data_IF_854616016170
#
_entry.id   IF_854616016170
#
_cell.length_a   1.000
_cell.length_b   1.000
_cell.length_c   1.000
_cell.angle_alpha   90.00
_cell.angle_beta   90.00
_cell.angle_gamma   90.00
#
_symmetry.space_group_name_H-M   'P 1'
#
loop_
_entity.id
_entity.type
_entity.pdbx_description
1 polymer ?
#
# COMPACT_ATOMS: atom_id res chain seq x y z
N UNK A 1 -11.78 -30.16 45.22
CA UNK A 1 -11.31 -29.81 44.22
C UNK A 1 -12.14 -29.60 43.02
N UNK A 2 -13.01 -28.89 42.38
CA UNK A 2 -14.16 -29.36 41.42
C UNK A 2 -14.40 -28.12 40.92
N UNK A 3 -13.72 -27.00 40.96
CA UNK A 3 -14.23 -25.54 40.95
C UNK A 3 -13.37 -24.43 40.10
N UNK A 4 -12.06 -24.90 39.60
CA UNK A 4 -10.82 -24.44 38.90
C UNK A 4 -10.94 -24.69 37.19
N UNK A 5 -11.38 -25.81 37.21
CA UNK A 5 -11.75 -26.09 36.07
C UNK A 5 -12.76 -25.50 34.97
N UNK A 6 -13.68 -24.67 35.37
CA UNK A 6 -14.90 -24.40 34.54
C UNK A 6 -14.53 -22.89 34.49
N UNK A 7 -13.56 -22.22 35.47
CA UNK A 7 -13.55 -20.82 34.95
C UNK A 7 -12.36 -20.20 33.91
N UNK A 8 -11.72 -21.65 33.75
CA UNK A 8 -10.59 -21.12 33.03
C UNK A 8 -10.96 -21.38 31.38
N UNK A 9 -11.92 -21.81 31.07
CA UNK A 9 -12.66 -22.03 29.57
C UNK A 9 -13.54 -21.15 29.33
N UNK A 10 -14.39 -20.37 30.69
CA UNK A 10 -15.08 -19.66 30.34
C UNK A 10 -14.26 -18.02 29.86
N UNK A 11 -12.82 -18.07 30.45
CA UNK A 11 -11.97 -16.79 30.10
C UNK A 11 -11.58 -16.78 28.93
N UNK A 12 -11.31 -18.05 28.09
CA UNK A 12 -10.76 -18.57 26.79
C UNK A 12 -12.05 -18.26 25.98
N UNK A 13 -12.93 -18.44 25.65
CA UNK A 13 -13.98 -18.22 25.31
C UNK A 13 -14.44 -16.18 25.00
N UNK A 14 -13.66 -15.90 25.88
CA UNK A 14 -14.11 -13.81 25.62
C UNK A 14 -12.73 -13.26 24.52
N UNK A 15 -11.54 -13.91 25.06
CA UNK A 15 -10.40 -13.83 24.26
C UNK A 15 -10.52 -13.71 22.53
N UNK A 16 -11.59 -14.89 22.26
CA UNK A 16 -11.33 -14.85 20.51
C UNK A 16 -12.63 -14.16 20.34
N UNK A 17 -13.58 -13.42 20.66
CA UNK A 17 -14.05 -12.89 20.16
C UNK A 17 -13.79 -11.44 19.88
N UNK A 18 -12.67 -10.74 20.20
CA UNK A 18 -11.85 -9.43 19.92
C UNK A 18 -11.21 -8.87 18.82
N UNK A 19 -11.15 -9.68 18.18
CA UNK A 19 -10.40 -10.16 16.88
C UNK A 19 -10.75 -9.58 15.81
N UNK A 20 -12.34 -9.91 15.74
CA UNK A 20 -13.42 -10.01 14.40
C UNK A 20 -13.60 -8.49 14.12
N UNK A 21 -13.61 -7.47 14.78
CA UNK A 21 -14.44 -6.33 14.92
C UNK A 21 -13.87 -5.17 13.78
N UNK A 22 -12.75 -5.49 13.35
CA UNK A 22 -12.16 -4.48 12.33
C UNK A 22 -12.42 -4.78 11.19
N UNK A 23 -12.87 -5.97 10.94
CA UNK A 23 -13.39 -6.66 9.22
C UNK A 23 -15.04 -6.33 8.98
N UNK A 24 -15.38 -6.16 10.32
CA UNK A 24 -16.95 -6.48 10.23
C UNK A 24 -17.44 -4.94 9.69
N UNK A 25 -16.82 -4.00 10.18
CA UNK A 25 -17.52 -2.68 10.25
C UNK A 25 -16.84 -1.54 9.01
N UNK A 26 -15.75 -2.50 8.31
CA UNK A 26 -15.37 -2.01 7.15
C UNK A 26 -16.57 -2.80 5.96
N UNK A 27 -16.79 -4.03 5.71
CA UNK A 27 -17.62 -5.05 5.08
C UNK A 27 -18.88 -3.97 5.21
N UNK A 28 -19.43 -3.57 6.46
CA UNK A 28 -20.98 -2.80 6.81
C UNK A 28 -20.54 -1.72 6.12
N UNK A 29 -20.12 -0.88 5.98
CA UNK A 29 -20.03 0.61 5.28
C UNK A 29 -19.68 0.36 3.95
N UNK A 30 -18.93 -1.15 3.46
CA UNK A 30 -19.52 -1.00 2.16
C UNK A 30 -21.12 -1.33 1.46
N UNK A 31 -21.16 -2.21 2.24
CA UNK A 31 -22.74 -2.64 2.18
C UNK A 31 -23.56 -2.03 2.42
N UNK A 32 -23.84 -1.09 2.82
CA UNK A 32 -24.15 0.33 3.33
C UNK A 32 -24.41 1.76 2.21
N UNK A 33 -23.12 1.44 0.89
CA UNK A 33 -22.87 2.23 -0.11
C UNK A 33 -21.64 3.06 0.52
N UNK A 34 -21.52 3.40 1.59
CA UNK A 34 -20.90 4.48 2.15
C UNK A 34 -19.33 4.52 1.55
N UNK A 35 -18.50 3.41 1.38
CA UNK A 35 -17.47 2.78 0.69
C UNK A 35 -17.90 2.51 -0.81
N UNK A 36 -16.80 3.15 -1.45
CA UNK A 36 -16.70 2.87 -3.05
C UNK A 36 -16.34 1.60 -3.03
N UNK A 37 -17.16 0.17 -3.68
CA UNK A 37 -15.95 -0.90 -4.06
C UNK A 37 -14.77 -0.65 -4.94
N UNK A 38 -14.80 0.65 -5.47
CA UNK A 38 -13.32 0.36 -6.36
C UNK A 38 -12.55 1.19 -5.39
N UNK A 39 -10.87 0.75 -5.55
CA UNK A 39 -10.08 1.68 -5.13
C UNK A 39 -9.99 2.98 -5.80
N UNK A 40 -10.30 4.01 -5.66
CA UNK A 40 -10.15 5.20 -5.83
C UNK A 40 -10.85 5.45 -7.32
N UNK A 41 -10.20 6.44 -8.16
CA UNK A 41 -11.02 7.21 -9.63
C UNK A 41 -9.76 7.28 -10.24
N UNK A 42 -9.84 7.34 -11.89
CA UNK A 42 -8.64 7.97 -12.59
C UNK A 42 -8.32 9.34 -12.46
N UNK A 43 -6.85 9.30 -12.59
CA UNK A 43 -6.45 9.87 -12.39
C UNK A 43 -5.97 10.35 -10.20
N UNK A 44 -6.87 9.55 -9.71
CA UNK A 44 -6.53 9.50 -8.05
C UNK A 44 -6.43 8.21 -7.84
N UNK A 45 -6.16 6.91 -8.09
CA UNK A 45 -5.68 5.77 -7.69
C UNK A 45 -4.14 5.08 -7.51
N UNK A 46 -4.34 5.05 -6.05
CA UNK A 46 -3.15 3.46 -5.71
C UNK A 46 -4.05 2.48 -4.95
N UNK A 47 -3.69 1.43 -5.85
CA UNK A 47 -4.22 0.39 -5.44
C UNK A 47 -3.31 -1.04 -5.16
N UNK A 48 -2.86 -2.08 -4.45
CA UNK A 48 -2.08 -2.80 -4.63
C UNK A 48 -2.52 -4.00 -3.35
N UNK A 49 -1.51 -4.91 -3.48
CA UNK A 49 -1.48 -6.37 -2.84
C UNK A 49 -0.97 -6.34 -1.70
N UNK A 50 -0.35 -6.63 -1.13
CA UNK A 50 0.44 -6.69 -0.02
C UNK A 50 0.38 -7.91 0.70
N UNK A 51 1.01 -8.88 0.47
CA UNK A 51 1.08 -10.64 1.11
C UNK A 51 -0.14 -10.98 0.64
N UNK A 52 -1.23 -10.72 -0.28
CA UNK A 52 -2.38 -11.48 -0.34
C UNK A 52 -3.76 -10.25 -0.17
N UNK A 53 -3.41 -9.15 0.66
CA UNK A 53 -4.57 -9.25 1.48
C UNK A 53 -4.04 -7.16 0.10
N UNK A 54 -5.38 -6.99 0.06
CA UNK A 54 -6.02 -5.50 -0.60
C UNK A 54 -5.68 -4.50 -0.17
N UNK A 55 -4.76 -3.70 -0.76
CA UNK A 55 -4.21 -2.16 -0.04
C UNK A 55 -5.19 -1.16 -1.16
N UNK A 56 -5.27 -0.20 -0.60
CA UNK A 56 -6.03 1.17 -0.98
C UNK A 56 -5.56 2.48 -0.92
N UNK A 57 -5.10 3.15 -1.11
CA UNK A 57 -4.72 4.89 -0.49
C UNK A 57 -6.18 5.92 -0.84
N UNK A 58 -7.36 5.34 -0.23
CA UNK A 58 -8.35 5.77 -0.22
C UNK A 58 -8.85 6.93 1.27
N UNK A 59 -7.60 6.92 2.02
CA UNK A 59 -8.07 7.62 3.64
C UNK A 59 -6.94 9.08 2.77
N UNK A 60 -6.22 9.07 1.81
CA UNK A 60 -5.28 10.28 1.53
C UNK A 60 -3.95 9.65 0.03
N UNK A 61 -4.37 10.31 -0.68
CA UNK A 61 -3.49 9.62 -2.19
C UNK A 61 -2.49 11.40 -2.30
N UNK A 62 -1.37 11.31 -2.42
CA UNK A 62 -0.70 12.38 -2.78
C UNK A 62 0.08 12.19 -3.73
N UNK A 63 0.19 12.68 -4.91
CA UNK A 63 1.53 12.91 -5.91
C UNK A 63 2.11 14.26 -6.50
N UNK A 64 3.43 14.31 -5.95
CA UNK A 64 3.99 15.42 -6.86
C UNK A 64 5.16 14.97 -7.54
N UNK A 65 5.34 15.57 -8.62
CA UNK A 65 6.50 15.33 -9.29
C UNK A 65 7.25 16.59 -10.28
N UNK A 66 8.09 16.20 -10.97
CA UNK A 66 8.91 17.52 -11.81
C UNK A 66 9.36 17.13 -13.19
N UNK A 67 10.38 17.73 -13.82
CA UNK A 67 10.32 17.06 -15.51
C UNK A 67 11.11 15.38 -15.42
N UNK A 68 11.29 14.97 -14.50
CA UNK A 68 12.32 13.77 -14.76
C UNK A 68 11.36 12.65 -13.40
N UNK A 69 10.52 12.90 -12.55
CA UNK A 69 10.78 12.43 -11.68
C UNK A 69 9.31 12.69 -10.81
N UNK A 70 8.56 11.39 -9.97
CA UNK A 70 7.35 11.73 -9.90
C UNK A 70 7.48 10.73 -8.15
N UNK A 71 6.74 11.42 -7.53
CA UNK A 71 6.33 10.71 -5.92
C UNK A 71 4.82 10.76 -5.87
N UNK A 72 4.60 9.33 -5.34
CA UNK A 72 3.31 8.80 -4.94
C UNK A 72 3.29 8.10 -3.74
N UNK A 73 2.03 9.30 -2.51
CA UNK A 73 2.03 8.57 -1.74
C UNK A 73 0.57 8.02 -1.20
N UNK A 74 0.16 7.03 -0.88
CA UNK A 74 -1.65 6.91 -0.62
C UNK A 74 -1.21 6.60 1.08
N UNK A 75 -2.22 6.40 1.76
CA UNK A 75 -2.50 6.12 3.04
C UNK A 75 -3.93 5.37 3.04
N UNK A 76 -4.04 4.76 3.55
CA UNK A 76 -5.07 3.58 3.84
C UNK A 76 -6.31 3.80 4.58
N UNK A 77 -7.37 3.76 4.75
CA UNK A 77 -7.77 3.70 5.97
C UNK A 77 -7.68 3.10 7.77
N UNK A 78 -6.81 2.48 7.77
CA UNK A 78 -6.16 1.83 8.58
C UNK A 78 -4.45 2.74 9.24
N UNK A 79 -4.44 3.54 7.98
CA UNK A 79 -3.06 4.40 8.81
C UNK A 79 -2.13 3.59 7.75
N UNK A 80 -2.04 2.75 6.89
CA UNK A 80 -1.23 2.06 6.27
C UNK A 80 -0.47 2.68 5.27
N UNK A 81 0.83 3.57 4.98
CA UNK A 81 1.36 4.10 4.17
C UNK A 81 1.89 3.49 2.79
N UNK A 82 1.43 3.68 1.30
CA UNK A 82 2.55 3.37 0.39
C UNK A 82 2.83 4.27 -0.50
N UNK A 83 4.51 4.36 -0.06
CA UNK A 83 4.98 5.32 -1.29
C UNK A 83 5.72 4.44 -2.23
N UNK A 84 5.80 5.33 -3.67
CA UNK A 84 5.80 5.01 -4.87
C UNK A 84 7.19 6.26 -5.72
N UNK A 85 8.18 5.87 -5.86
CA UNK A 85 9.06 6.89 -6.45
C UNK A 85 9.51 6.60 -7.78
N UNK A 86 9.44 7.14 -8.77
CA UNK A 86 10.06 7.27 -10.02
C UNK A 86 10.73 8.23 -10.64
N UNK A 87 12.09 7.65 -10.65
CA UNK A 87 13.35 8.77 -10.90
C UNK A 87 13.71 9.00 -12.11
N UNK A 88 12.59 8.33 -13.24
CA UNK A 88 12.68 8.32 -14.56
C UNK A 88 11.10 8.50 -15.03
N UNK A 89 11.11 9.02 -15.79
CA UNK A 89 9.20 8.68 -16.54
C UNK A 89 9.49 8.05 -17.98
N UNK A 90 10.27 7.17 -18.14
CA UNK A 90 10.18 6.70 -19.26
C UNK A 90 9.77 5.22 -19.14
N UNK A 91 8.71 5.47 -20.05
CA UNK A 91 7.42 4.16 -20.76
C UNK A 91 8.60 3.26 -21.00
N UNK A 92 8.00 2.02 -20.04
CA UNK A 92 8.92 0.74 -20.35
C UNK A 92 8.89 0.27 -18.85
N UNK A 93 9.28 -0.64 -18.61
CA UNK A 93 9.98 -1.48 -17.61
C UNK A 93 11.01 -1.12 -17.17
N UNK A 94 11.29 -0.91 -15.79
CA UNK A 94 12.52 -0.43 -14.93
C UNK A 94 12.79 -0.99 -13.75
N UNK A 95 14.06 -0.98 -12.88
CA UNK A 95 13.90 -1.84 -11.91
C UNK A 95 14.27 -0.76 -11.10
N UNK A 96 13.31 -1.34 -9.38
CA UNK A 96 13.05 -0.81 -8.22
C UNK A 96 14.48 -1.61 -7.60
N UNK A 97 15.35 -0.26 -7.11
CA UNK A 97 16.59 -1.29 -6.28
C UNK A 97 16.66 -0.18 -5.15
N UNK A 98 17.87 0.02 -4.30
CA UNK A 98 18.02 0.56 -3.82
C UNK A 98 18.46 2.11 -3.64
N UNK A 99 19.03 2.46 -4.82
CA UNK A 99 19.50 3.04 -5.60
C UNK A 99 18.67 4.39 -6.55
N UNK A 100 17.76 3.22 -7.41
CA UNK A 100 16.98 4.02 -8.36
C UNK A 100 15.33 3.44 -8.55
N UNK A 101 14.74 4.20 -8.13
CA UNK A 101 12.66 4.46 -8.27
C UNK A 101 13.19 3.48 -7.19
N UNK A 102 12.12 4.26 -5.81
CA UNK A 102 11.91 3.37 -4.86
C UNK A 102 10.24 2.96 -4.46
N UNK A 103 10.15 1.76 -3.64
CA UNK A 103 9.20 1.71 -3.40
C UNK A 103 9.35 1.40 -1.82
N UNK A 104 8.34 2.38 -0.73
CA UNK A 104 8.08 1.87 1.18
C UNK A 104 6.67 1.75 1.33
N UNK A 105 6.57 0.78 2.41
CA UNK A 105 5.64 0.07 3.22
C UNK A 105 5.61 0.12 4.18
N UNK A 106 4.86 0.96 5.07
CA UNK A 106 4.92 1.24 6.11
C UNK A 106 3.17 1.05 7.03
N UNK A 107 3.41 -0.32 7.64
CA UNK A 107 2.10 -0.72 8.79
C UNK A 107 2.78 -0.69 10.11
N UNK A 108 1.67 -0.03 10.81
CA UNK A 108 2.18 0.06 12.41
C UNK A 108 3.60 0.63 12.78
N UNK A 109 3.50 1.58 11.74
CA UNK A 109 5.09 2.13 12.28
C UNK A 109 6.10 1.16 11.91
N UNK A 110 6.01 0.03 11.58
CA UNK A 110 7.13 -0.62 10.93
C UNK A 110 7.26 -0.46 9.13
N UNK A 111 8.48 -0.32 9.17
CA UNK A 111 8.91 0.40 7.52
C UNK A 111 9.39 -0.74 7.22
N UNK A 112 9.06 -1.00 5.61
CA UNK A 112 9.46 -2.14 4.96
C UNK A 112 9.90 -1.16 3.54
N UNK A 113 11.62 -1.95 3.18
CA UNK A 113 11.50 -1.24 2.04
C UNK A 113 12.78 -2.14 0.93
N UNK A 114 13.02 -1.38 0.00
CA UNK A 114 13.97 -2.62 -1.24
C UNK A 114 15.17 -2.23 -0.68
N UNK A 115 15.28 -3.70 -0.59
CA UNK A 115 17.28 -4.35 -0.60
C UNK A 115 18.07 -4.16 -1.38
N UNK A 116 19.25 -4.09 -1.08
CA UNK A 116 20.73 -4.59 -2.17
C UNK A 116 20.30 -5.69 -2.83
N UNK A 117 20.24 -6.20 -3.63
CA UNK A 117 20.21 -7.37 -4.54
C UNK A 117 19.37 -7.96 -4.69
N UNK A 118 17.82 -7.56 -4.58
CA UNK A 118 16.41 -7.92 -4.37
C UNK A 118 15.58 -6.74 -5.62
N UNK A 119 16.32 -6.38 -6.37
CA UNK A 119 15.83 -5.23 -7.17
C UNK A 119 13.87 -6.20 -7.34
N UNK A 120 12.91 -4.98 -7.37
CA UNK A 120 11.53 -5.19 -8.10
C UNK A 120 11.99 -4.60 -9.55
N UNK A 121 10.13 -4.55 -9.93
CA UNK A 121 10.37 -4.05 -11.35
C UNK A 121 9.00 -2.84 -11.07
N UNK A 122 9.22 -2.13 -12.27
CA UNK A 122 8.36 -0.61 -12.01
C UNK A 122 7.60 -0.35 -13.12
N UNK A 123 6.42 -1.29 -14.24
CA UNK A 123 6.38 -0.91 -15.56
C UNK A 123 5.68 0.27 -15.84
N UNK A 124 6.06 1.50 -16.38
CA UNK A 124 5.46 3.05 -16.39
C UNK A 124 4.73 2.53 -17.80
N UNK A 125 3.35 2.55 -17.94
CA UNK A 125 2.60 2.00 -19.23
C UNK A 125 2.11 3.82 -20.04
N UNK A 126 2.18 4.57 -18.75
CA UNK A 126 1.59 5.91 -19.39
C UNK A 126 2.00 7.44 -18.90
N UNK A 127 2.74 8.19 -19.10
CA UNK A 127 3.03 9.84 -19.25
C UNK A 127 2.84 10.37 -19.77
N UNK A 128 1.93 11.81 -19.39
CA UNK A 128 2.05 12.83 -20.03
C UNK A 128 2.32 14.05 -18.90
N UNK A 129 3.69 14.66 -19.38
CA UNK A 129 3.72 15.90 -18.56
C UNK A 129 3.43 16.77 -18.78
N UNK A 130 2.57 17.23 -20.06
CA UNK A 130 1.37 18.18 -19.97
C UNK A 130 0.82 18.48 -18.79
N UNK A 131 -0.66 16.90 -19.47
CA UNK A 131 -1.50 16.83 -18.00
C UNK A 131 -0.77 16.80 -16.80
N UNK A 132 0.42 16.15 -16.18
CA UNK A 132 0.38 15.84 -15.34
C UNK A 132 0.20 14.17 -15.16
N UNK A 133 -0.01 13.17 -16.00
CA UNK A 133 -0.69 12.21 -15.55
C UNK A 133 0.53 11.10 -15.50
N UNK A 134 0.68 10.16 -14.71
CA UNK A 134 1.18 9.32 -14.02
C UNK A 134 1.07 7.40 -14.00
N UNK A 135 0.94 7.24 -14.95
CA UNK A 135 0.23 5.53 -15.00
C UNK A 135 1.61 4.52 -14.89
N UNK A 136 1.56 3.77 -13.60
CA UNK A 136 2.72 2.62 -13.41
C UNK A 136 1.82 1.25 -13.19
N UNK A 137 2.61 -0.01 -13.93
CA UNK A 137 2.32 -1.31 -12.31
C UNK A 137 3.66 -1.32 -11.68
N UNK A 138 3.97 -1.94 -10.20
CA UNK A 138 4.94 -2.37 -9.81
C UNK A 138 4.64 -3.43 -9.34
N UNK A 139 5.93 -4.37 -9.00
CA UNK A 139 5.80 -5.66 -8.26
C UNK A 139 7.55 -5.79 -7.41
N UNK A 140 7.51 -5.82 -6.37
CA UNK A 140 8.68 -5.63 -5.47
C UNK A 140 8.62 -6.98 -4.14
N UNK A 141 9.80 -7.20 -3.77
CA UNK A 141 9.37 -7.70 -2.56
C UNK A 141 10.52 -6.62 -1.50
N UNK A 142 9.94 -6.24 -0.11
CA UNK A 142 10.26 -5.07 0.50
C UNK A 142 10.41 -6.05 1.85
N UNK A 143 11.57 -5.66 2.82
CA UNK A 143 12.29 -6.04 3.79
C UNK A 143 11.80 -4.68 5.19
N UNK A 144 11.79 -5.37 6.10
CA UNK A 144 11.88 -4.30 7.42
C UNK A 144 13.32 -5.02 8.24
N UNK A 145 14.08 -3.51 7.78
CA UNK A 145 15.39 -4.40 8.74
C UNK A 145 15.55 -4.73 9.72
N UNK A 146 14.85 -4.09 10.76
CA UNK A 146 14.60 -4.07 12.56
C UNK A 146 13.88 -5.70 12.91
N UNK A 147 13.16 -6.29 12.08
CA UNK A 147 13.00 -7.74 12.09
C UNK A 147 12.95 -8.59 11.36
N UNK A 148 13.47 -8.23 10.21
CA UNK A 148 14.35 -8.95 9.20
C UNK A 148 12.86 -10.12 8.45
N UNK A 149 11.62 -9.00 8.44
CA UNK A 149 10.75 -9.60 8.16
C UNK A 149 10.08 -9.08 6.53
N UNK A 150 9.88 -10.12 5.70
CA UNK A 150 9.66 -9.20 4.38
C UNK A 150 7.99 -9.41 3.58
N UNK A 151 7.61 -8.87 2.72
CA UNK A 151 6.25 -8.19 2.04
C UNK A 151 6.49 -8.20 0.45
N UNK A 152 5.35 -8.94 0.18
CA UNK A 152 5.43 -8.90 -1.48
C UNK A 152 4.42 -8.14 -1.51
N UNK A 153 4.73 -6.49 -2.72
CA UNK A 153 3.79 -5.79 -2.65
C UNK A 153 3.60 -5.87 -4.61
N UNK A 154 2.23 -5.45 -4.77
CA UNK A 154 2.71 -5.98 -6.31
C UNK A 154 0.87 -4.53 -6.55
N UNK A 155 1.27 -4.19 -7.36
CA UNK A 155 -0.01 -2.79 -7.69
C UNK A 155 -0.01 -2.09 -8.73
N UNK A 156 -0.97 -1.01 -8.33
CA UNK A 156 -1.14 0.23 -10.00
C UNK A 156 -1.33 1.33 -9.20
N UNK A 157 -0.33 2.40 -10.33
CA UNK A 157 -0.96 3.91 -9.78
C UNK A 157 -1.21 4.26 -10.82
N UNK A 158 -2.47 5.18 -10.92
CA UNK A 158 -2.73 6.55 -11.90
C UNK A 158 -3.52 7.50 -11.38
N UNK A 159 -2.88 8.36 -11.87
CA UNK A 159 -2.43 9.85 -10.73
C UNK A 159 -2.19 10.93 -11.88
N UNK A 160 -2.87 12.09 -11.24
CA UNK A 160 -2.24 13.47 -11.61
C UNK A 160 -1.59 13.98 -10.40
N UNK A 161 -0.34 14.35 -11.19
CA UNK A 161 0.64 15.04 -10.27
C UNK A 161 0.51 16.32 -9.98
N UNK A 162 1.30 17.09 -8.89
CA UNK A 162 0.98 17.98 -9.19
C UNK A 162 2.77 18.64 -8.96
N UNK A 163 3.07 19.74 -10.12
CA UNK A 163 4.85 19.82 -9.81
C UNK A 163 5.27 20.77 -8.98
N UNK A 164 6.35 20.26 -8.53
CA UNK A 164 7.32 20.68 -7.20
C UNK A 164 7.77 22.30 -7.98
N UNK A 165 7.68 23.45 -7.59
CA UNK A 165 8.14 24.27 -8.09
C UNK A 165 9.57 24.64 -7.82
#
# INVERSE_FOLDING_TARGET
>A
MRSTSLAVLTLLVIIVGLTGCAKESVDLAQDVGLLSNTCGTEGARLQATVDGASYCGNAQLIATGSEGTVIVTGVDLTGSTLIIQADSLAVGEQAITDATNGVLYMQNSAPYVVMPGQPGTLTISHVDTTAHVFKANFNVTLHNEMSGGTRSVQGSVDVVYTVEE
#
